data_IF_738478886234
#
_entry.id   IF_738478886234
#
_cell.length_a   1.000
_cell.length_b   1.000
_cell.length_c   1.000
_cell.angle_alpha   90.00
_cell.angle_beta   90.00
_cell.angle_gamma   90.00
#
_symmetry.space_group_name_H-M   'P 1'
#
loop_
_entity.id
_entity.type
_entity.pdbx_description
1 polymer ?
#
# COMPACT_ATOMS: atom_id res chain seq x y z
N UNK A 1 -29.02 -45.66 14.44
CA UNK A 1 -27.63 -44.76 14.07
C UNK A 1 -28.07 -43.76 13.35
N UNK A 2 -28.49 -42.58 13.86
CA UNK A 2 -29.21 -41.70 13.28
C UNK A 2 -28.10 -40.79 12.88
N UNK A 3 -28.25 -40.54 11.14
CA UNK A 3 -27.75 -39.46 10.84
C UNK A 3 -27.79 -38.32 11.54
N UNK A 4 -26.70 -37.45 11.78
CA UNK A 4 -26.95 -36.48 11.83
C UNK A 4 -26.85 -35.76 10.28
N UNK A 5 -27.80 -35.32 9.40
CA UNK A 5 -27.09 -34.36 8.54
C UNK A 5 -27.18 -33.06 9.04
N UNK A 6 -25.55 -32.79 8.82
CA UNK A 6 -24.92 -31.57 8.92
C UNK A 6 -25.81 -30.56 8.32
N UNK A 7 -26.52 -29.74 8.20
CA UNK A 7 -27.34 -28.85 7.35
C UNK A 7 -26.31 -27.84 7.57
N UNK A 8 -25.94 -27.85 6.08
CA UNK A 8 -24.98 -26.82 5.27
C UNK A 8 -25.81 -25.37 5.67
N UNK A 9 -25.56 -24.58 6.78
CA UNK A 9 -25.75 -23.31 7.19
C UNK A 9 -25.82 -22.57 5.62
N UNK A 10 -26.75 -21.98 5.22
CA UNK A 10 -26.80 -20.73 3.79
C UNK A 10 -25.97 -19.81 4.22
N UNK A 11 -25.14 -19.79 2.65
CA UNK A 11 -24.09 -18.54 3.03
C UNK A 11 -25.48 -17.29 2.45
N UNK A 12 -25.15 -16.29 3.09
CA UNK A 12 -26.48 -14.64 3.38
C UNK A 12 -25.22 -14.09 2.19
N UNK A 13 -25.54 -13.82 0.73
CA UNK A 13 -25.04 -12.59 -0.33
C UNK A 13 -25.97 -11.54 -0.16
N UNK A 14 -25.46 -10.33 0.17
CA UNK A 14 -26.04 -8.95 -0.51
C UNK A 14 -25.15 -8.09 -1.29
N UNK A 15 -25.83 -7.90 -2.26
CA UNK A 15 -25.08 -6.83 -3.26
C UNK A 15 -26.03 -5.82 -3.37
N UNK A 16 -24.88 -4.89 -3.79
CA UNK A 16 -25.45 -3.24 -3.80
C UNK A 16 -24.70 -2.79 -4.29
N UNK A 17 -24.58 -1.30 -4.83
CA UNK A 17 -24.00 -0.33 -5.34
C UNK A 17 -24.14 0.98 -4.85
N UNK A 18 -23.39 1.68 -4.08
CA UNK A 18 -23.12 2.86 -3.51
C UNK A 18 -21.97 3.76 -3.79
N UNK A 19 -22.33 4.95 -3.59
CA UNK A 19 -21.77 6.20 -4.01
C UNK A 19 -20.62 6.29 -2.32
N UNK A 20 -19.42 6.22 -2.74
CA UNK A 20 -18.30 6.14 -1.70
C UNK A 20 -17.75 7.28 -1.64
N UNK A 21 -17.54 7.79 -0.56
CA UNK A 21 -16.22 9.18 -0.78
C UNK A 21 -15.19 8.38 0.25
N UNK A 22 -13.96 8.40 -0.43
CA UNK A 22 -12.77 8.46 -0.24
C UNK A 22 -12.48 8.75 1.48
N UNK A 23 -12.58 10.13 1.39
CA UNK A 23 -12.42 11.43 2.41
C UNK A 23 -12.55 10.42 3.65
N UNK A 24 -14.05 9.61 3.83
CA UNK A 24 -14.43 9.30 5.56
C UNK A 24 -13.91 8.14 5.95
N UNK A 25 -13.08 8.09 5.02
CA UNK A 25 -12.10 6.43 5.42
C UNK A 25 -10.90 6.79 5.44
N UNK A 26 -10.39 7.86 4.83
CA UNK A 26 -8.78 8.23 5.13
C UNK A 26 -8.58 9.42 5.24
N UNK A 27 -8.08 9.54 7.14
CA UNK A 27 -7.92 10.85 7.30
C UNK A 27 -6.64 11.89 7.06
N UNK A 28 -5.36 10.98 6.91
CA UNK A 28 -4.16 11.81 6.48
C UNK A 28 -3.90 11.61 5.22
N UNK A 29 -4.20 13.77 5.52
CA UNK A 29 -4.30 14.69 4.15
C UNK A 29 -2.89 15.30 3.50
N UNK A 30 -1.98 14.69 4.88
CA UNK A 30 -0.46 15.16 3.86
C UNK A 30 0.58 14.08 3.38
N UNK A 31 -0.09 12.90 3.11
CA UNK A 31 0.73 11.99 2.00
C UNK A 31 -0.15 11.51 1.18
N UNK A 32 -1.66 11.66 1.09
CA UNK A 32 -2.74 11.49 0.32
C UNK A 32 -3.69 12.20 0.12
N UNK A 33 -4.14 13.25 -0.66
CA UNK A 33 -5.46 14.15 -0.29
C UNK A 33 -6.38 13.64 -1.50
N UNK A 34 -7.41 12.78 -0.80
CA UNK A 34 -8.84 12.40 -2.08
C UNK A 34 -9.82 13.57 -1.83
N UNK A 35 -10.11 13.54 -3.08
CA UNK A 35 -11.28 14.54 -3.23
C UNK A 35 -12.47 13.81 -4.49
N UNK A 36 -14.04 14.05 -4.04
CA UNK A 36 -15.09 13.77 -4.98
C UNK A 36 -15.76 12.15 -4.58
N UNK A 37 -16.47 11.72 -5.20
CA UNK A 37 -17.03 10.64 -4.83
C UNK A 37 -17.31 9.40 -5.79
N UNK A 38 -17.13 8.56 -5.82
CA UNK A 38 -16.66 7.27 -6.94
C UNK A 38 -17.90 6.15 -6.24
N UNK A 39 -18.51 5.75 -7.75
CA UNK A 39 -19.69 4.75 -7.41
C UNK A 39 -19.03 3.32 -7.25
N UNK A 40 -19.67 2.61 -6.10
CA UNK A 40 -19.02 1.13 -6.10
C UNK A 40 -19.71 0.08 -5.63
N UNK A 41 -19.15 -0.90 -6.64
CA UNK A 41 -20.07 -2.54 -6.37
C UNK A 41 -19.47 -3.14 -5.09
N UNK A 42 -20.65 -3.62 -4.34
CA UNK A 42 -20.66 -4.10 -2.99
C UNK A 42 -20.91 -5.23 -3.24
N UNK A 43 -20.19 -6.67 -2.50
CA UNK A 43 -20.73 -7.90 -2.55
C UNK A 43 -20.59 -8.19 -1.22
N UNK A 44 -21.00 -8.56 -0.15
CA UNK A 44 -20.69 -9.05 1.10
C UNK A 44 -21.20 -10.27 1.68
N UNK A 45 -20.41 -11.46 1.76
CA UNK A 45 -20.82 -12.38 2.30
C UNK A 45 -20.61 -13.14 3.80
N UNK A 46 -21.80 -13.31 4.21
CA UNK A 46 -21.79 -13.69 5.39
C UNK A 46 -22.06 -15.38 5.26
N UNK A 47 -20.91 -15.89 6.37
CA UNK A 47 -21.07 -16.81 6.78
C UNK A 47 -21.01 -17.52 7.78
N UNK A 48 -21.36 -18.63 9.00
CA UNK A 48 -21.53 -18.87 10.60
C UNK A 48 -20.31 -18.42 10.94
N UNK A 49 -18.92 -18.25 10.37
CA UNK A 49 -18.00 -18.06 11.03
C UNK A 49 -17.29 -16.80 10.10
N UNK A 50 -17.56 -16.26 9.08
CA UNK A 50 -16.94 -14.73 8.70
C UNK A 50 -17.68 -14.39 8.07
N UNK A 51 -17.45 -13.06 7.68
CA UNK A 51 -18.04 -12.25 6.92
C UNK A 51 -16.74 -11.77 6.20
N UNK A 52 -17.32 -11.93 4.72
CA UNK A 52 -16.15 -11.43 3.19
C UNK A 52 -16.50 -10.22 2.55
N UNK A 53 -16.28 -8.89 2.37
CA UNK A 53 -16.94 -8.23 1.77
C UNK A 53 -15.72 -7.82 0.32
N UNK A 54 -16.10 -7.57 -0.77
CA UNK A 54 -15.44 -7.29 -1.87
C UNK A 54 -15.91 -6.26 -2.18
N UNK A 55 -15.71 -5.15 -2.86
CA UNK A 55 -15.29 -3.99 -3.45
C UNK A 55 -14.94 -3.95 -4.81
N UNK A 56 -15.86 -3.18 -5.73
CA UNK A 56 -15.18 -3.26 -6.94
C UNK A 56 -15.64 -1.41 -7.23
N UNK A 57 -14.61 -0.53 -7.70
CA UNK A 57 -14.58 0.80 -8.18
C UNK A 57 -13.55 1.02 -8.95
N UNK A 58 -13.69 1.74 -10.01
CA UNK A 58 -12.75 2.53 -10.89
C UNK A 58 -12.42 3.86 -10.60
N UNK A 59 -12.90 4.43 -9.42
CA UNK A 59 -12.43 5.59 -9.14
C UNK A 59 -12.67 7.34 -9.95
N UNK A 60 -13.43 6.75 -10.54
CA UNK A 60 -14.15 7.71 -11.76
C UNK A 60 -15.06 9.11 -10.87
N UNK A 61 -14.06 9.84 -10.57
CA UNK A 61 -15.54 10.78 -10.18
C UNK A 61 -14.54 11.53 -8.27
N UNK A 62 -13.17 10.48 -8.42
CA UNK A 62 -12.47 11.08 -7.24
C UNK A 62 -10.91 11.22 -8.00
N UNK A 63 -10.54 12.23 -7.21
CA UNK A 63 -9.25 12.65 -7.63
C UNK A 63 -8.41 12.01 -6.13
N UNK A 64 -7.32 12.11 -6.73
CA UNK A 64 -5.98 11.86 -5.66
C UNK A 64 -4.79 12.38 -6.19
N UNK A 65 -4.70 13.72 -4.43
CA UNK A 65 -3.40 14.28 -4.74
C UNK A 65 -2.59 13.67 -3.95
N UNK A 66 -0.91 13.65 -4.79
CA UNK A 66 -0.11 13.01 -3.60
C UNK A 66 1.25 13.76 -3.88
N UNK A 67 2.48 14.06 -3.02
CA UNK A 67 3.72 14.27 -3.41
C UNK A 67 4.29 13.62 -4.26
N UNK A 68 3.97 12.29 -4.33
CA UNK A 68 4.23 11.03 -5.48
C UNK A 68 3.54 11.33 -6.26
N UNK A 69 4.52 11.65 -7.80
CA UNK A 69 3.51 11.82 -9.00
C UNK A 69 3.09 10.55 -9.58
N UNK A 70 3.43 9.01 -9.47
CA UNK A 70 2.98 7.65 -9.45
C UNK A 70 1.97 7.38 -9.00
N UNK A 71 1.37 7.94 -7.72
CA UNK A 71 -0.28 7.97 -6.46
C UNK A 71 -0.66 8.94 -8.22
N UNK A 72 -0.53 9.53 -7.99
CA UNK A 72 -1.53 10.89 -8.62
C UNK A 72 -2.76 10.44 -9.62
N UNK A 73 -3.73 11.03 -9.32
CA UNK A 73 -4.80 10.57 -10.45
C UNK A 73 -5.88 11.72 -10.66
N UNK A 74 -6.21 11.96 -11.92
CA UNK A 74 -7.49 12.96 -12.10
C UNK A 74 -8.91 11.84 -11.90
N UNK A 75 -10.13 12.82 -11.61
CA UNK A 75 -11.05 12.96 -11.71
C UNK A 75 -11.74 11.80 -12.30
N UNK A 76 -11.02 12.16 -13.69
CA UNK A 76 -11.72 11.51 -14.88
C UNK A 76 -10.75 10.64 -15.32
N UNK A 77 -10.00 10.08 -14.75
CA UNK A 77 -9.38 9.04 -15.01
C UNK A 77 -9.90 7.59 -14.58
N UNK A 78 -10.05 6.35 -14.98
CA UNK A 78 -10.53 5.42 -14.35
C UNK A 78 -9.10 4.40 -13.66
N UNK A 79 -9.03 3.87 -12.49
CA UNK A 79 -8.08 3.39 -11.43
C UNK A 79 -9.37 2.31 -11.02
N UNK A 80 -9.52 1.03 -12.02
CA UNK A 80 -10.12 0.05 -11.81
C UNK A 80 -9.27 -0.73 -10.14
N UNK A 81 -9.79 -1.08 -9.23
CA UNK A 81 -9.70 -1.62 -8.00
C UNK A 81 -10.30 -2.24 -7.36
N UNK A 82 -9.79 -3.35 -7.18
CA UNK A 82 -10.54 -4.19 -5.94
C UNK A 82 -10.18 -4.50 -4.47
N UNK A 83 -10.95 -4.26 -3.88
CA UNK A 83 -11.56 -4.21 -2.28
C UNK A 83 -11.60 -5.65 -1.69
N UNK A 84 -10.51 -5.92 -0.71
CA UNK A 84 -11.05 -7.24 -0.21
C UNK A 84 -11.40 -6.92 1.39
N UNK A 85 -11.86 -7.50 2.09
CA UNK A 85 -11.88 -7.35 3.54
C UNK A 85 -12.33 -8.84 3.94
N UNK A 86 -11.99 -9.10 5.38
CA UNK A 86 -12.09 -10.64 5.58
C UNK A 86 -12.24 -10.37 7.28
N UNK A 87 -13.52 -10.92 7.44
CA UNK A 87 -13.47 -10.39 9.08
C UNK A 87 -12.87 -11.32 9.94
N UNK A 88 -12.32 -12.35 9.92
CA UNK A 88 -11.88 -13.60 10.76
C UNK A 88 -10.31 -13.23 10.79
N UNK A 89 -9.58 -12.66 9.73
CA UNK A 89 -8.41 -12.41 9.86
C UNK A 89 -8.13 -11.21 10.36
N UNK A 90 -9.04 -10.34 10.38
CA UNK A 90 -9.34 -8.80 10.20
C UNK A 90 -8.18 -8.68 8.88
N UNK A 91 -7.99 -8.93 7.92
CA UNK A 91 -7.29 -8.58 6.71
C UNK A 91 -8.01 -7.70 5.60
N UNK A 92 -7.65 -6.49 4.77
CA UNK A 92 -7.90 -6.11 3.85
C UNK A 92 -6.75 -5.74 2.61
N UNK A 93 -7.32 -6.04 2.10
CA UNK A 93 -6.78 -5.98 0.53
C UNK A 93 -7.01 -5.18 -0.66
N UNK A 94 -6.04 -4.13 -0.93
CA UNK A 94 -6.46 -3.35 -2.01
C UNK A 94 -5.69 -3.96 -3.15
N UNK A 95 -6.07 -3.87 -4.77
CA UNK A 95 -5.09 -4.14 -5.65
C UNK A 95 -5.74 -3.35 -6.42
N UNK A 96 -5.02 -2.63 -7.78
CA UNK A 96 -5.12 -2.28 -8.64
C UNK A 96 -3.30 -2.46 -9.96
N UNK A 97 -4.09 -1.42 -10.79
CA UNK A 97 -2.99 -1.68 -12.09
C UNK A 97 -1.57 -0.73 -11.44
N UNK A 98 -1.70 0.06 -10.19
CA UNK A 98 -0.55 1.01 -9.52
C UNK A 98 -0.38 0.13 -8.58
N UNK A 99 -0.91 -0.10 -7.36
CA UNK A 99 -0.34 -0.65 -6.22
C UNK A 99 -1.40 -1.96 -6.02
N UNK A 100 -0.81 -2.61 -4.20
CA UNK A 100 -1.42 -3.62 -3.91
C UNK A 100 -1.08 -3.24 -2.87
N UNK A 101 -2.00 -2.98 -1.23
CA UNK A 101 -1.64 -3.13 -0.61
C UNK A 101 -2.40 -4.73 0.78
N UNK A 102 -1.74 -4.95 1.20
CA UNK A 102 -2.09 -6.08 1.98
C UNK A 102 -1.57 -5.56 3.46
N UNK A 103 -3.23 -5.37 4.22
CA UNK A 103 -2.93 -5.82 5.93
C UNK A 103 -3.15 -6.86 6.29
N UNK A 104 -2.47 -7.78 6.50
CA UNK A 104 -2.94 -8.86 7.26
C UNK A 104 -3.66 -8.91 8.67
N UNK A 105 -3.27 -8.34 9.26
CA UNK A 105 -4.38 -8.19 10.19
C UNK A 105 -4.21 -6.50 10.86
N UNK A 106 -5.49 -5.88 11.01
CA UNK A 106 -5.63 -4.53 11.25
C UNK A 106 -4.97 -4.15 12.57
N UNK A 107 -4.95 -4.99 13.26
CA UNK A 107 -4.79 -4.84 15.06
C UNK A 107 -2.96 -4.91 14.82
N UNK A 108 -2.23 -5.41 14.09
CA UNK A 108 -0.87 -5.41 14.23
C UNK A 108 -0.18 -4.04 13.59
N UNK A 109 -0.62 -2.87 13.06
CA UNK A 109 -0.36 -2.01 12.69
C UNK A 109 0.86 -2.31 11.48
N UNK A 110 0.71 -3.57 11.15
CA UNK A 110 1.80 -3.62 9.54
C UNK A 110 0.78 -3.51 8.68
N UNK A 111 1.76 -3.27 7.59
CA UNK A 111 1.14 -3.39 6.27
C UNK A 111 2.30 -3.78 5.07
N UNK A 112 1.84 -4.69 4.11
CA UNK A 112 2.92 -5.12 2.30
C UNK A 112 1.77 -4.37 1.55
N UNK A 113 3.00 -3.31 1.10
CA UNK A 113 2.77 -2.45 -0.27
C UNK A 113 3.41 -2.85 -1.07
N UNK A 114 2.95 -2.60 -2.58
CA UNK A 114 3.64 -2.63 -3.56
C UNK A 114 3.33 -1.88 -4.12
N UNK A 115 4.43 -0.91 -4.83
CA UNK A 115 4.13 -0.21 -6.21
C UNK A 115 4.05 -0.77 -7.30
N UNK A 116 3.95 -0.25 -8.58
CA UNK A 116 4.04 -0.63 -9.80
C UNK A 116 3.24 -1.55 -10.30
N UNK A 117 3.71 -2.49 -11.13
CA UNK A 117 3.38 -4.02 -12.23
C UNK A 117 3.55 -5.10 -11.53
N UNK A 118 2.95 -5.42 -10.42
CA UNK A 118 2.28 -6.69 -9.07
C UNK A 118 3.14 -7.76 -10.07
N UNK A 119 4.69 -8.14 -10.28
CA UNK A 119 5.33 -9.07 -10.98
C UNK A 119 5.48 -10.63 -9.62
N UNK A 120 5.05 -10.23 -8.16
CA UNK A 120 5.52 -10.93 -7.35
C UNK A 120 4.49 -10.97 -6.19
N UNK A 121 3.72 -12.66 -6.07
CA UNK A 121 2.82 -12.77 -5.39
C UNK A 121 3.60 -12.25 -4.02
N UNK A 122 2.61 -11.33 -3.32
CA UNK A 122 3.33 -10.92 -2.11
C UNK A 122 2.99 -11.44 -1.28
N UNK A 123 3.83 -12.62 0.33
CA UNK A 123 3.98 -13.44 0.58
C UNK A 123 4.85 -13.68 2.01
N UNK A 124 4.83 -12.57 2.47
CA UNK A 124 5.81 -12.21 3.67
C UNK A 124 4.87 -12.24 5.01
N UNK A 125 5.41 -12.72 5.85
CA UNK A 125 5.11 -12.61 7.34
C UNK A 125 4.90 -11.42 7.98
N UNK A 126 4.44 -10.51 8.44
CA UNK A 126 4.65 -9.46 8.75
C UNK A 126 4.76 -9.79 10.17
N UNK A 127 5.34 -8.97 10.72
CA UNK A 127 5.59 -9.04 12.58
C UNK A 127 4.96 -7.79 12.93
N UNK A 128 4.24 -7.06 13.99
CA UNK A 128 3.36 -6.19 14.86
C UNK A 128 4.67 -5.19 14.50
N UNK A 129 4.12 -3.87 14.15
CA UNK A 129 4.47 -2.72 13.50
C UNK A 129 5.54 -2.89 12.48
N UNK A 130 5.60 -3.61 11.51
CA UNK A 130 6.14 -3.74 10.53
C UNK A 130 5.54 -3.35 9.63
N UNK A 131 6.35 -2.54 8.20
CA UNK A 131 5.70 -2.37 7.00
C UNK A 131 6.80 -2.32 6.07
N UNK A 132 6.36 -3.04 5.34
CA UNK A 132 7.20 -3.74 4.04
C UNK A 132 6.78 -2.66 2.59
N UNK A 133 7.54 -2.24 1.63
CA UNK A 133 7.11 -1.58 0.26
C UNK A 133 8.04 -2.44 -0.44
N UNK A 134 7.36 -2.66 -1.73
CA UNK A 134 8.32 -3.26 -3.12
C UNK A 134 8.16 -1.91 -3.75
N UNK A 135 8.68 -1.31 -4.50
CA UNK A 135 8.70 -0.09 -5.60
C UNK A 135 9.30 -1.18 -7.02
N UNK A 136 8.30 -1.32 -7.94
CA UNK A 136 8.75 -1.61 -9.45
C UNK A 136 8.56 -0.53 -10.20
N UNK A 137 9.25 0.35 -10.56
CA UNK A 137 8.95 1.41 -11.18
C UNK A 137 9.75 1.98 -12.54
N UNK A 138 8.86 2.56 -13.25
CA UNK A 138 9.34 3.15 -14.37
C UNK A 138 10.45 4.33 -14.08
N UNK A 139 9.71 5.08 -13.46
CA UNK A 139 10.88 6.15 -13.17
C UNK A 139 10.68 6.51 -11.96
N UNK A 140 11.18 7.17 -11.17
CA UNK A 140 11.14 7.79 -9.40
C UNK A 140 11.55 9.11 -9.36
N UNK A 141 11.47 10.03 -8.90
CA UNK A 141 12.36 11.29 -8.19
C UNK A 141 12.60 11.09 -6.98
N UNK A 142 13.86 11.52 -6.71
CA UNK A 142 14.00 11.41 -4.97
C UNK A 142 13.85 12.29 -4.21
N UNK A 143 13.23 13.42 -5.20
CA UNK A 143 13.46 14.99 -4.40
C UNK A 143 12.14 14.88 -3.76
N UNK A 144 11.18 14.39 -4.48
CA UNK A 144 9.57 14.02 -4.43
C UNK A 144 9.66 13.19 -2.59
N UNK A 145 10.75 12.22 -2.69
CA UNK A 145 10.65 11.83 -1.81
C UNK A 145 11.44 12.68 -0.37
N UNK A 146 12.21 13.62 -0.35
CA UNK A 146 13.11 13.89 0.41
C UNK A 146 12.28 15.40 0.88
N UNK A 147 11.64 16.09 -0.43
CA UNK A 147 10.06 17.13 0.38
C UNK A 147 9.20 16.36 1.25
N UNK A 148 8.72 15.22 0.56
CA UNK A 148 7.76 14.51 1.76
C UNK A 148 8.41 14.18 3.23
N UNK A 149 9.27 13.60 3.46
CA UNK A 149 10.50 13.40 4.67
C UNK A 149 10.52 14.26 5.70
N UNK A 150 11.03 15.79 4.86
CA UNK A 150 11.10 16.69 5.45
C UNK A 150 10.20 17.82 6.21
N UNK A 151 8.90 16.88 5.26
CA UNK A 151 7.56 17.50 6.29
C UNK A 151 6.78 16.76 7.03
N UNK A 152 7.57 15.95 7.32
CA UNK A 152 6.89 14.88 8.50
C UNK A 152 7.85 14.93 9.48
N UNK A 153 6.75 14.79 10.54
CA UNK A 153 7.16 14.78 12.04
C UNK A 153 7.56 13.49 12.50
N UNK A 154 8.68 12.73 13.12
CA UNK A 154 8.74 11.22 13.39
C UNK A 154 7.94 10.84 13.98
N UNK A 155 7.92 9.64 13.25
CA UNK A 155 6.29 8.69 13.71
C UNK A 155 7.07 8.14 15.01
N UNK A 156 5.91 7.17 15.34
CA UNK A 156 6.31 6.47 17.21
C UNK A 156 7.59 6.07 16.94
N UNK A 157 8.66 5.70 17.82
CA UNK A 157 10.13 5.09 17.74
C UNK A 157 10.36 3.87 17.64
N UNK A 158 8.97 2.87 17.64
CA UNK A 158 9.09 1.64 17.36
C UNK A 158 8.84 0.60 16.10
N UNK A 159 8.35 2.03 15.13
CA UNK A 159 8.19 1.22 13.43
C UNK A 159 9.44 0.62 13.25
N UNK A 160 9.15 -0.53 12.03
CA UNK A 160 10.11 -0.81 11.29
C UNK A 160 9.30 -1.08 9.80
N UNK A 161 10.26 0.07 8.80
CA UNK A 161 10.12 0.18 7.57
C UNK A 161 11.36 0.05 6.39
N UNK A 162 10.91 -1.56 5.85
CA UNK A 162 11.39 -2.14 5.15
C UNK A 162 11.35 -1.65 3.09
N UNK A 163 12.20 -1.19 2.84
CA UNK A 163 11.76 -0.85 1.27
C UNK A 163 12.81 -1.59 0.19
N UNK A 164 12.30 -2.28 -0.70
CA UNK A 164 12.87 -3.34 -1.84
C UNK A 164 12.36 -2.28 -2.41
N UNK A 165 13.30 -2.41 -3.81
CA UNK A 165 12.83 -1.02 -5.23
C UNK A 165 14.03 -1.84 -6.29
N UNK A 166 13.26 -1.42 -7.96
CA UNK A 166 13.62 -1.63 -8.54
C UNK A 166 13.21 -0.65 -9.44
N UNK A 167 13.75 0.15 -9.99
CA UNK A 167 13.58 1.60 -10.86
C UNK A 167 14.75 1.77 -11.85
N UNK A 168 13.48 1.52 -13.21
CA UNK A 168 14.15 1.90 -14.36
C UNK A 168 14.84 3.34 -14.39
N UNK A 169 14.64 4.17 -13.95
CA UNK A 169 15.00 6.06 -14.21
C UNK A 169 14.86 6.28 -12.59
N UNK A 170 15.75 6.45 -12.21
CA UNK A 170 15.87 7.32 -10.66
C UNK A 170 16.14 8.77 -11.23
N UNK A 171 16.06 9.29 -10.69
CA UNK A 171 16.15 11.03 -10.44
C UNK A 171 16.67 11.02 -9.35
N UNK A 172 18.33 11.94 -8.95
CA UNK A 172 18.72 11.96 -7.90
C UNK A 172 19.68 13.19 -7.60
N UNK A 173 19.45 14.16 -7.31
CA UNK A 173 20.23 15.43 -7.18
C UNK A 173 20.53 15.81 -8.70
N UNK A 174 19.31 15.94 -9.52
CA UNK A 174 18.78 16.11 -10.74
C UNK A 174 19.85 15.62 -11.76
N UNK A 175 20.25 14.46 -11.46
CA UNK A 175 20.93 13.63 -12.54
C UNK A 175 20.09 12.61 -12.27
N UNK A 176 19.99 11.60 -13.85
CA UNK A 176 19.25 10.55 -14.32
C UNK A 176 20.24 9.27 -13.97
N UNK A 177 19.78 8.32 -13.63
CA UNK A 177 20.67 7.06 -13.18
C UNK A 177 19.76 5.67 -13.55
N UNK A 178 20.09 4.61 -14.68
CA UNK A 178 19.67 3.98 -14.76
C UNK A 178 19.62 2.51 -14.23
N UNK A 179 18.52 1.81 -14.35
CA UNK A 179 18.10 0.75 -14.11
C UNK A 179 19.02 0.25 -12.11
N UNK A 180 18.14 1.02 -11.43
CA UNK A 180 18.81 1.31 -10.13
C UNK A 180 18.03 0.61 -9.30
N UNK A 181 18.70 -0.38 -8.27
CA UNK A 181 17.98 -1.62 -7.70
C UNK A 181 18.22 -1.05 -6.12
N UNK A 182 17.88 -1.59 -5.18
CA UNK A 182 18.20 -1.20 -3.54
C UNK A 182 17.20 -1.28 -2.25
N UNK A 183 18.01 -1.15 -1.41
CA UNK A 183 17.26 -2.12 -0.23
C UNK A 183 17.50 -1.15 0.60
N UNK A 184 16.23 -0.08 1.57
CA UNK A 184 16.17 1.03 2.70
C UNK A 184 15.99 -0.36 3.56
N UNK A 185 16.16 0.25 4.87
CA UNK A 185 15.51 -0.32 6.25
C UNK A 185 15.73 1.04 7.08
N UNK A 186 14.64 0.92 7.42
CA UNK A 186 14.35 2.31 8.88
C UNK A 186 14.20 1.69 10.00
N UNK A 187 14.70 1.92 11.25
CA UNK A 187 13.85 1.33 12.82
C UNK A 187 14.36 2.68 13.44
N UNK A 188 13.75 3.06 14.30
CA UNK A 188 14.59 3.59 15.22
C UNK A 188 14.95 5.26 14.85
N UNK A 189 14.50 5.46 13.65
CA UNK A 189 15.24 6.73 13.54
C UNK A 189 16.44 6.59 13.01
N UNK A 190 17.14 5.32 12.49
CA UNK A 190 18.28 4.89 12.10
C UNK A 190 17.64 4.51 10.48
N UNK A 191 18.18 4.65 9.67
CA UNK A 191 18.47 4.16 8.24
C UNK A 191 19.80 3.33 7.86
N UNK A 192 19.48 2.24 6.92
CA UNK A 192 20.62 1.65 6.52
C UNK A 192 19.99 1.54 4.68
N UNK A 193 20.69 2.72 3.91
CA UNK A 193 20.54 2.16 2.51
C UNK A 193 21.36 1.61 1.68
N UNK A 194 20.86 0.49 0.96
CA UNK A 194 21.95 -0.40 0.26
C UNK A 194 21.78 0.23 -1.42
N UNK A 195 22.75 0.49 -2.33
CA UNK A 195 22.33 0.72 -3.82
C UNK A 195 22.85 -0.20 -4.46
N UNK A 196 22.55 -0.55 -5.76
CA UNK A 196 23.25 -1.67 -6.79
C UNK A 196 22.19 -1.29 -8.05
N UNK A 197 23.55 -0.28 -9.12
CA UNK A 197 23.36 -0.48 -10.36
C UNK A 197 24.50 0.07 -10.86
N UNK A 198 24.57 0.07 -12.32
CA UNK A 198 25.86 0.58 -13.44
C UNK A 198 26.39 1.69 -13.24
N UNK A 199 25.65 2.75 -12.79
CA UNK A 199 26.28 4.02 -12.57
C UNK A 199 26.26 4.75 -11.17
N UNK A 200 25.61 3.70 -10.24
CA UNK A 200 25.36 4.29 -8.38
C UNK A 200 25.29 2.97 -7.90
N UNK A 201 26.21 3.15 -7.28
CA UNK A 201 26.05 1.38 -6.35
C UNK A 201 26.79 1.77 -5.08
N UNK A 202 26.51 1.70 -3.42
CA UNK A 202 27.01 1.99 -2.87
C UNK A 202 26.02 1.53 -1.12
N UNK A 203 26.72 2.11 -0.18
CA UNK A 203 25.95 1.80 0.76
C UNK A 203 26.43 2.93 1.99
N UNK A 204 25.11 3.85 2.63
CA UNK A 204 24.88 5.04 3.24
C UNK A 204 24.03 4.46 4.51
N UNK A 205 24.23 4.56 6.02
CA UNK A 205 23.85 3.94 6.70
C UNK A 205 23.77 5.52 7.83
N UNK A 206 23.13 5.61 8.75
CA UNK A 206 23.42 7.01 9.67
C UNK A 206 23.36 6.15 10.73
N UNK A 207 24.91 5.96 11.86
CA UNK A 207 24.90 5.57 13.07
C UNK A 207 24.68 6.87 14.28
N UNK A 208 23.91 6.45 15.37
CA UNK A 208 23.45 7.13 16.26
C UNK A 208 24.22 7.80 16.76
N UNK A 209 25.66 7.34 16.73
CA UNK A 209 27.23 7.73 17.36
C UNK A 209 28.04 9.25 16.92
N UNK A 210 27.27 9.65 16.01
CA UNK A 210 27.62 11.04 14.97
C UNK A 210 26.87 12.20 15.03
N UNK A 211 26.56 12.87 16.27
CA UNK A 211 26.49 13.65 16.38
C UNK A 211 27.06 14.65 17.69
#
# INVERSE_FOLDING_TARGET
>A
LLGYELRQTPNIQLKTSINLDPKRFYSDQEFLQLDGETKTDLNIIFSNESITAFAKTNFIGTSFNSPFAYIRKNSDEPLDTDIIYENKSRSLKVTNNKLDVYLPNLTLNSALIHLGKAKTKLTKNLRPNQYYLIAELDSFNTDELFDFLSSQNPGPDQTKLNIDFDIQELYFLNQKYLNQQGRVNVQNGLFDLQLTGEQLSGKVFNDSTSF
#
